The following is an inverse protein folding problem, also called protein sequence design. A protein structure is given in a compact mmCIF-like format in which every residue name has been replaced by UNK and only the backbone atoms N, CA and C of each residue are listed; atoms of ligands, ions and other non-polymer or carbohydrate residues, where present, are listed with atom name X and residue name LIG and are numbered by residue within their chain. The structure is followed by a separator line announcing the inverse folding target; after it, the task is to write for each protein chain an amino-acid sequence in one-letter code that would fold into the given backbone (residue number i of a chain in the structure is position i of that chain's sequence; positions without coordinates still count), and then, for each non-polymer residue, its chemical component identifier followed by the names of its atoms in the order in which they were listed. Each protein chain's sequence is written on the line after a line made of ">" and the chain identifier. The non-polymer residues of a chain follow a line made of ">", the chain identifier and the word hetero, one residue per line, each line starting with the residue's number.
data_IF_899096014782
#
_entry.id   IF_899096014782
#
_cell.length_a   1.000
_cell.length_b   1.000
_cell.length_c   1.000
_cell.angle_alpha   90.00
_cell.angle_beta   90.00
_cell.angle_gamma   90.00
#
_symmetry.space_group_name_H-M   'P 1'
#
loop_
_entity.id
_entity.type
_entity.pdbx_description
1 polymer ?
#
# COMPACT_ATOMS: atom_id res chain seq x y z
N UNK A 1 -10.12 2.44 17.33
CA UNK A 1 -8.79 3.17 16.91
C UNK A 1 -7.76 3.13 17.35
N UNK A 2 -6.78 2.51 16.17
CA UNK A 2 -5.29 1.84 16.23
C UNK A 2 -4.32 3.03 15.94
N UNK A 3 -4.13 4.03 16.70
CA UNK A 3 -3.12 5.19 16.50
C UNK A 3 -2.24 4.55 17.52
N UNK A 4 -0.87 4.59 16.66
CA UNK A 4 0.39 4.54 17.39
C UNK A 4 1.23 2.90 17.37
N UNK A 5 -0.22 1.93 16.46
CA UNK A 5 1.13 0.95 16.09
C UNK A 5 2.40 1.31 15.51
N UNK A 6 3.72 1.04 15.49
CA UNK A 6 4.72 1.21 15.05
C UNK A 6 4.53 0.93 13.55
N UNK A 7 4.63 1.51 12.66
CA UNK A 7 4.78 1.00 10.98
C UNK A 7 5.52 0.63 10.90
N UNK A 8 6.63 0.75 11.54
CA UNK A 8 8.04 -0.27 11.12
C UNK A 8 8.49 1.30 9.65
N UNK A 9 8.45 2.40 10.29
CA UNK A 9 8.96 3.01 9.05
C UNK A 9 8.19 3.20 7.87
N UNK A 10 7.06 2.48 7.27
CA UNK A 10 6.14 2.73 7.08
C UNK A 10 5.94 4.22 6.88
N UNK A 11 4.84 4.87 5.70
CA UNK A 11 4.13 6.00 5.79
C UNK A 11 2.42 5.35 5.10
N UNK A 12 1.72 5.57 6.10
CA UNK A 12 0.43 5.91 4.98
C UNK A 12 -0.10 7.29 4.49
N UNK A 13 -0.01 7.27 3.39
CA UNK A 13 -0.16 8.81 2.89
C UNK A 13 -1.99 8.73 2.48
N UNK A 14 -2.47 9.77 2.95
CA UNK A 14 -3.42 10.07 2.52
C UNK A 14 -3.80 10.44 1.18
N UNK A 15 -4.55 10.18 -0.19
CA UNK A 15 -4.77 10.71 -1.18
C UNK A 15 -5.77 11.25 -2.29
N UNK A 16 -5.09 12.50 -2.48
CA UNK A 16 -6.71 13.51 -3.04
C UNK A 16 -7.50 12.71 -3.66
N UNK A 17 -9.09 12.96 -3.69
CA UNK A 17 -10.42 12.41 -4.62
C UNK A 17 -10.54 13.52 -4.93
N UNK A 18 -10.82 13.79 -5.92
CA UNK A 18 -11.47 14.21 -7.10
C UNK A 18 -13.20 13.86 -7.70
N UNK A 19 -13.85 14.40 -7.02
CA UNK A 19 -15.13 14.13 -7.51
C UNK A 19 -15.92 14.70 -8.57
N UNK A 20 -16.41 14.15 -9.48
CA UNK A 20 -17.20 14.44 -10.68
C UNK A 20 -18.63 13.93 -10.95
N UNK A 21 -19.53 14.02 -11.79
CA UNK A 21 -20.23 13.34 -12.47
C UNK A 21 -20.23 12.26 -13.57
N UNK A 22 -18.77 12.10 -13.32
CA UNK A 22 -18.26 10.96 -14.22
C UNK A 22 -17.30 10.23 -13.31
N UNK A 23 -17.30 10.29 -12.36
CA UNK A 23 -16.20 9.32 -11.32
C UNK A 23 -15.74 10.30 -10.50
N UNK A 24 -14.66 9.60 -10.14
CA UNK A 24 -13.52 9.75 -9.32
C UNK A 24 -12.19 9.76 -10.30
N UNK A 25 -11.14 10.92 -9.51
CA UNK A 25 -9.91 11.15 -10.06
C UNK A 25 -9.02 11.02 -8.44
N UNK A 26 -7.89 10.32 -8.62
CA UNK A 26 -6.95 10.15 -7.62
C UNK A 26 -5.43 10.02 -7.88
N UNK A 27 -4.73 11.42 -7.88
CA UNK A 27 -3.34 11.70 -8.70
C UNK A 27 -2.30 10.42 -7.60
N UNK A 28 -1.79 9.75 -8.43
CA UNK A 28 -0.80 8.66 -7.93
C UNK A 28 0.94 9.02 -7.50
N UNK A 29 1.22 9.76 -8.55
CA UNK A 29 2.60 10.72 -8.90
C UNK A 29 2.37 11.77 -9.92
N UNK A 30 3.40 12.62 -9.22
CA UNK A 30 3.41 13.95 -10.42
C UNK A 30 4.97 13.51 -10.50
N UNK A 31 5.37 14.58 -11.46
CA UNK A 31 6.33 14.84 -12.24
C UNK A 31 7.14 15.21 -11.20
N UNK A 32 6.76 15.81 -10.41
CA UNK A 32 7.78 16.42 -9.44
C UNK A 32 7.95 15.53 -8.29
N UNK A 33 7.56 14.66 -8.02
CA UNK A 33 8.30 13.36 -7.40
C UNK A 33 8.89 12.14 -8.18
N UNK A 34 9.98 11.89 -7.16
CA UNK A 34 10.52 10.13 -7.84
C UNK A 34 9.76 8.92 -8.42
N UNK A 35 9.50 8.95 -9.75
CA UNK A 35 8.81 8.36 -10.40
C UNK A 35 9.07 7.08 -10.01
N UNK A 36 7.92 5.82 -10.52
CA UNK A 36 8.67 4.46 -10.20
C UNK A 36 9.20 3.84 -11.50
N UNK A 37 10.51 3.13 -11.15
CA UNK A 37 11.54 2.49 -12.35
C UNK A 37 10.50 1.09 -12.50
N UNK A 38 9.29 0.81 -11.64
CA UNK A 38 8.37 -0.38 -12.11
C UNK A 38 7.19 -0.23 -11.53
N UNK A 39 6.06 -0.52 -12.55
CA UNK A 39 4.65 -0.23 -12.18
C UNK A 39 4.22 -1.84 -12.43
N UNK A 40 3.04 -2.08 -11.40
CA UNK A 40 3.18 -3.50 -11.19
C UNK A 40 0.95 -3.50 -11.06
N UNK A 41 0.45 -4.26 -11.62
CA UNK A 41 -0.82 -4.19 -11.11
C UNK A 41 -1.46 -5.57 -10.92
N UNK A 42 -2.00 -5.90 -9.98
CA UNK A 42 -2.69 -7.05 -9.67
C UNK A 42 -4.06 -6.91 -9.25
N UNK A 43 -4.82 -8.24 -9.12
CA UNK A 43 -6.36 -8.37 -9.06
C UNK A 43 -6.12 -10.14 -7.79
N UNK A 44 -6.33 -9.55 -6.70
CA UNK A 44 -6.53 -11.00 -5.57
C UNK A 44 -7.74 -11.19 -5.06
N UNK A 45 -8.03 -12.30 -5.02
CA UNK A 45 -9.58 -12.80 -4.86
C UNK A 45 -9.74 -12.90 -3.66
N UNK A 46 -10.95 -12.73 -2.66
CA UNK A 46 -11.15 -12.70 -1.69
C UNK A 46 -10.97 -14.06 -0.85
N UNK A 47 -10.52 -13.61 0.52
CA UNK A 47 -10.00 -14.98 1.32
C UNK A 47 -8.31 -15.52 0.55
N UNK A 48 -7.87 -15.24 -0.26
CA UNK A 48 -6.27 -15.05 -0.67
C UNK A 48 -5.41 -13.87 -0.38
N UNK A 49 -4.36 -14.16 -0.15
CA UNK A 49 -3.13 -13.92 0.10
C UNK A 49 -2.24 -14.05 -0.95
N UNK A 50 -1.29 -13.13 -1.57
CA UNK A 50 -0.50 -13.42 -2.23
C UNK A 50 0.76 -13.79 -2.24
N UNK A 51 1.23 -13.92 -1.53
CA UNK A 51 2.53 -14.60 -1.11
C UNK A 51 1.99 -15.30 0.29
N UNK A 52 1.23 -16.21 0.09
CA UNK A 52 0.62 -17.57 1.40
C UNK A 52 1.59 -18.46 1.67
N UNK A 53 2.93 -18.30 1.29
CA UNK A 53 3.68 -19.34 1.78
C UNK A 53 5.00 -18.87 1.90
N UNK A 54 4.99 -17.37 2.17
CA UNK A 54 6.44 -16.37 2.24
C UNK A 54 6.52 -14.99 2.00
N UNK A 55 7.21 -14.58 3.04
CA UNK A 55 6.63 -12.76 2.62
C UNK A 55 7.69 -12.14 1.52
N UNK A 56 7.57 -11.03 1.32
CA UNK A 56 7.97 -10.37 -0.08
C UNK A 56 8.66 -9.07 1.03
N UNK A 57 10.21 -9.30 0.32
CA UNK A 57 10.79 -7.99 0.83
C UNK A 57 11.54 -7.49 0.00
N UNK A 58 12.13 -6.42 0.43
CA UNK A 58 13.14 -5.64 -0.46
C UNK A 58 14.46 -4.91 0.18
N UNK A 59 15.68 -5.19 -0.03
CA UNK A 59 16.86 -4.87 0.72
C UNK A 59 16.97 -3.42 0.17
N UNK A 60 17.13 -2.75 -0.81
CA UNK A 60 17.04 -1.50 -1.26
C UNK A 60 16.24 -0.59 -1.52
N UNK A 61 14.89 -1.36 -2.33
CA UNK A 61 13.86 -0.85 -3.13
C UNK A 61 12.81 -0.06 -1.71
N UNK A 62 11.91 0.85 -2.49
CA UNK A 62 10.79 0.81 -2.08
C UNK A 62 9.69 0.76 -2.41
N UNK A 63 8.51 0.24 -1.98
CA UNK A 63 7.25 -0.14 -2.38
C UNK A 63 6.50 0.99 -2.57
N UNK A 64 5.36 1.10 -3.49
CA UNK A 64 4.12 2.01 -3.14
C UNK A 64 2.99 0.87 -3.35
N UNK A 65 2.34 1.25 -2.80
CA UNK A 65 0.97 0.38 -3.13
C UNK A 65 -0.79 1.31 -2.78
N UNK A 66 -1.29 1.02 -3.86
CA UNK A 66 -2.99 1.61 -3.52
C UNK A 66 -3.64 0.71 -4.00
N UNK A 67 -4.37 0.71 -3.23
CA UNK A 67 -5.89 -0.23 -3.55
C UNK A 67 -6.97 0.54 -4.49
N UNK A 68 -6.80 0.15 -5.91
CA UNK A 68 -8.10 1.07 -6.86
C UNK A 68 -9.48 0.57 -6.67
N UNK A 69 -9.40 -0.94 -6.30
CA UNK A 69 -11.28 -0.95 -6.45
C UNK A 69 -10.93 -1.91 -5.45
N UNK A 70 -12.06 -2.09 -4.29
CA UNK A 70 -12.53 -2.90 -3.23
C UNK A 70 -11.33 -2.77 -1.80
N UNK A 71 -11.21 -3.67 -0.89
CA UNK A 71 -10.39 -3.24 0.11
C UNK A 71 -9.24 -4.34 -0.10
N UNK A 72 -8.00 -4.29 0.55
CA UNK A 72 -6.78 -5.24 0.66
C UNK A 72 -6.57 -4.95 2.09
N UNK A 73 -6.40 -6.23 3.44
CA UNK A 73 -5.30 -5.60 4.31
C UNK A 73 -3.98 -6.41 3.97
N UNK A 74 -2.74 -5.19 4.21
CA UNK A 74 -1.64 -5.46 3.99
C UNK A 74 -0.90 -6.17 5.67
N UNK A 75 -0.60 -6.98 5.73
CA UNK A 75 0.51 -7.12 6.65
C UNK A 75 1.94 -6.83 6.69
N UNK A 76 2.67 -6.40 7.61
CA UNK A 76 3.57 -5.78 7.73
C UNK A 76 4.63 -6.10 8.71
N UNK A 77 5.87 -6.05 8.48
CA UNK A 77 6.70 -7.08 9.55
C UNK A 77 7.88 -6.68 9.59
N UNK A 78 8.43 -6.53 10.68
CA UNK A 78 10.20 -6.68 11.10
C UNK A 78 10.77 -7.95 11.24
N UNK A 79 9.80 -9.21 10.84
CA UNK A 79 10.65 -10.16 11.72
C UNK A 79 10.45 -10.90 12.86
N UNK A 80 9.95 -9.70 14.02
CA UNK A 80 9.55 -10.28 15.34
C UNK A 80 7.69 -10.13 15.38
N UNK A 81 7.31 -9.22 14.92
CA UNK A 81 6.06 -8.66 15.13
C UNK A 81 5.43 -8.51 13.63
N UNK A 82 4.40 -8.84 14.23
CA UNK A 82 3.38 -8.35 12.27
C UNK A 82 2.27 -7.32 13.13
N UNK A 83 2.26 -5.99 12.36
CA UNK A 83 0.74 -5.32 12.00
C UNK A 83 -0.33 -5.29 11.34
N UNK A 84 -1.15 -4.95 10.70
CA UNK A 84 -2.15 -4.91 9.62
C UNK A 84 -3.03 -3.74 9.57
N UNK A 85 -2.51 -3.21 8.30
CA UNK A 85 -2.94 -1.82 7.60
C UNK A 85 -4.08 -2.49 6.47
N UNK A 86 -4.80 -1.42 6.35
CA UNK A 86 -6.07 -1.64 5.33
C UNK A 86 -6.12 -0.54 4.53
N UNK A 87 -6.00 -1.11 3.26
CA UNK A 87 -6.12 0.07 2.12
C UNK A 87 -7.58 -0.38 1.30
N UNK A 88 -8.12 0.99 0.66
CA UNK A 88 -9.03 0.80 -0.44
C UNK A 88 -9.57 1.84 -1.06
N UNK A 89 -10.16 1.44 -2.04
CA UNK A 89 -10.66 2.18 -3.16
C UNK A 89 -11.52 3.06 -2.67
N UNK A 90 -11.97 2.98 -1.69
CA UNK A 90 -13.32 4.25 -1.30
C UNK A 90 -12.71 5.00 -0.41
N UNK A 91 -11.91 4.77 -0.08
CA UNK A 91 -10.66 5.97 0.78
C UNK A 91 -9.52 5.56 0.34
N UNK A 92 -8.81 6.54 -0.47
CA UNK A 92 -7.69 5.89 -0.99
C UNK A 92 -6.32 6.52 -0.57
N UNK A 93 -5.32 5.80 0.25
CA UNK A 93 -4.41 6.12 0.96
C UNK A 93 -3.46 5.21 -0.02
N UNK A 94 -1.91 5.64 -0.19
CA UNK A 94 -0.68 4.97 -0.33
C UNK A 94 0.14 4.18 0.55
N UNK A 95 0.06 3.08 0.87
CA UNK A 95 1.31 2.93 1.54
C UNK A 95 2.37 2.50 0.95
N UNK A 96 3.63 3.57 1.52
CA UNK A 96 5.13 3.33 1.15
C UNK A 96 6.03 2.66 2.08
N UNK A 97 6.29 0.98 1.64
CA UNK A 97 7.32 0.48 2.73
C UNK A 97 8.35 0.74 2.05
N UNK A 98 9.70 0.97 3.07
CA UNK A 98 10.69 0.84 2.90
C UNK A 98 11.19 0.05 2.97
N UNK A 99 12.50 -0.37 2.51
CA UNK A 99 13.74 -1.58 2.37
C UNK A 99 13.77 -2.20 3.48
N UNK A 100 13.46 -3.61 3.87
CA UNK A 100 14.00 -3.89 4.70
C UNK A 100 12.46 -4.47 5.77
N UNK A 101 11.15 -3.90 5.40
CA UNK A 101 10.19 -4.47 6.07
C UNK A 101 9.53 -5.32 5.18
N UNK A 102 9.07 -6.37 5.98
CA UNK A 102 8.30 -7.84 5.34
C UNK A 102 6.80 -7.72 5.36
N UNK A 103 6.19 -7.88 3.55
CA UNK A 103 5.09 -7.37 3.49
C UNK A 103 4.60 -8.36 2.41
#
# INVERSE_FOLDING_TARGET
>A
MIEDAPLFGCDLVPLDKFLDERGYLVPLWSQESVGPQYAYYSVTFAGQARDSDKWHIHKDHIDRFVVVHGNLLFALSDGKTTILVALSGRDPKMLIVPPGVYH
#
